data_IF_577187340557
#
_entry.id   IF_577187340557
#
_cell.length_a   1.000
_cell.length_b   1.000
_cell.length_c   1.000
_cell.angle_alpha   90.00
_cell.angle_beta   90.00
_cell.angle_gamma   90.00
#
_symmetry.space_group_name_H-M   'P 1'
#
loop_
_entity.id
_entity.type
_entity.pdbx_description
1 polymer ?
#
# COMPACT_ATOMS: atom_id res chain seq x y z
N UNK A 1 -3.81 20.18 -0.18
CA UNK A 1 -3.76 18.99 -0.99
C UNK A 1 -2.41 18.14 -1.12
N UNK A 2 -1.38 17.87 -0.09
CA UNK A 2 -0.58 16.96 0.11
C UNK A 2 -0.82 15.86 0.54
N UNK A 3 -1.98 15.58 1.28
CA UNK A 3 -2.35 14.26 1.85
C UNK A 3 -2.28 13.03 0.19
N UNK A 4 -2.90 13.82 -0.72
CA UNK A 4 -2.96 13.26 -2.10
C UNK A 4 -1.45 12.54 -2.51
N UNK A 5 -0.47 13.42 -2.74
CA UNK A 5 0.49 12.74 -3.31
C UNK A 5 1.44 11.94 -2.04
N UNK A 6 1.38 11.91 -0.78
CA UNK A 6 1.93 10.89 0.04
C UNK A 6 1.24 9.69 -0.18
N UNK A 7 -0.14 9.37 -0.41
CA UNK A 7 -0.64 8.19 -0.23
C UNK A 7 -0.02 7.81 -2.07
N UNK A 8 0.06 8.60 -3.42
CA UNK A 8 0.20 7.80 -4.63
C UNK A 8 1.93 7.55 -4.48
N UNK A 9 2.90 8.27 -3.89
CA UNK A 9 4.24 7.41 -3.72
C UNK A 9 3.60 5.98 -3.37
N UNK A 10 2.94 5.97 -2.20
CA UNK A 10 2.80 4.38 -1.24
C UNK A 10 2.08 3.28 -2.45
N UNK A 11 1.35 4.18 -3.24
CA UNK A 11 0.71 3.31 -4.44
C UNK A 11 1.53 3.36 -5.53
N UNK A 12 2.61 4.01 -5.89
CA UNK A 12 3.65 3.75 -6.57
C UNK A 12 4.82 2.32 -6.80
N UNK A 13 4.79 2.52 -5.13
CA UNK A 13 6.11 1.50 -4.23
C UNK A 13 5.40 0.34 -4.54
N UNK A 14 3.78 0.46 -4.19
CA UNK A 14 3.24 -1.46 -3.90
C UNK A 14 2.67 -2.07 -5.45
N UNK A 15 2.79 -0.87 -6.31
CA UNK A 15 2.67 -1.67 -7.59
C UNK A 15 3.70 -1.96 -7.97
N UNK A 16 4.81 -1.27 -8.32
CA UNK A 16 6.17 -1.92 -8.48
C UNK A 16 7.01 -2.92 -7.78
N UNK A 17 6.66 -3.14 -6.38
CA UNK A 17 7.07 -4.23 -5.74
C UNK A 17 6.44 -5.08 -5.96
N UNK A 18 4.99 -5.48 -6.06
CA UNK A 18 4.11 -6.86 -6.51
C UNK A 18 4.38 -7.09 -8.23
N UNK A 19 5.19 -5.87 -9.20
CA UNK A 19 5.86 -6.53 -10.24
C UNK A 19 6.85 -6.83 -10.97
N UNK A 20 7.41 -6.96 -9.23
CA UNK A 20 8.88 -7.26 -9.05
C UNK A 20 9.06 -8.71 -8.88
N UNK A 21 7.59 -9.59 -8.43
CA UNK A 21 7.14 -10.24 -7.76
C UNK A 21 7.06 -10.45 -6.38
N UNK A 22 7.25 -9.69 -5.23
CA UNK A 22 7.30 -9.08 -4.07
C UNK A 22 5.56 -9.52 -3.54
N UNK A 23 5.75 -10.00 -1.81
CA UNK A 23 4.59 -10.39 -1.11
C UNK A 23 5.17 -10.07 -0.23
N UNK A 24 4.17 -10.23 0.92
CA UNK A 24 3.78 -10.25 2.30
C UNK A 24 4.88 -9.29 2.93
N UNK A 25 5.87 -10.01 3.70
CA UNK A 25 6.58 -8.91 4.32
C UNK A 25 7.55 -8.83 3.35
N UNK A 26 8.20 -9.03 2.25
CA UNK A 26 9.35 -8.76 1.25
C UNK A 26 8.55 -7.36 0.86
N UNK A 27 7.25 -7.07 0.43
CA UNK A 27 6.71 -6.38 -0.28
C UNK A 27 6.30 -5.15 0.77
N UNK A 28 6.13 -5.37 1.91
CA UNK A 28 5.96 -4.32 3.32
C UNK A 28 7.16 -3.97 3.34
N UNK A 29 8.48 -4.50 3.31
CA UNK A 29 9.74 -4.16 3.80
C UNK A 29 9.90 -3.05 2.08
N UNK A 30 9.78 -3.33 1.23
CA UNK A 30 10.12 -2.50 0.21
C UNK A 30 9.31 -1.09 0.17
N UNK A 31 7.95 -1.88 0.03
CA UNK A 31 7.33 -0.38 0.39
C UNK A 31 7.94 0.90 1.64
N UNK A 32 8.06 0.30 2.50
CA UNK A 32 8.89 0.97 3.91
C UNK A 32 10.12 1.59 3.35
N UNK A 33 11.19 0.76 2.78
CA UNK A 33 12.21 1.53 2.20
C UNK A 33 11.45 2.37 1.03
N UNK A 34 11.16 2.45 0.21
CA UNK A 34 10.45 3.43 -0.37
C UNK A 34 9.98 5.18 0.55
N UNK A 35 9.25 4.11 1.27
CA UNK A 35 8.35 5.21 2.02
C UNK A 35 8.39 4.63 3.38
N UNK A 36 9.44 5.52 4.15
CA UNK A 36 9.90 5.15 5.76
C UNK A 36 8.55 5.47 6.14
N UNK A 37 7.95 6.72 5.55
CA UNK A 37 6.29 6.78 6.54
C UNK A 37 5.17 6.43 6.14
N UNK A 38 5.21 5.03 5.65
CA UNK A 38 4.26 4.54 5.18
C UNK A 38 3.56 3.97 6.15
N UNK A 39 2.17 4.72 6.81
CA UNK A 39 1.19 3.36 7.71
C UNK A 39 0.45 2.70 7.26
N UNK A 40 -0.26 1.88 8.01
CA UNK A 40 -1.04 0.76 7.78
C UNK A 40 -2.41 1.80 6.82
N UNK A 41 -2.28 2.95 7.35
CA UNK A 41 -3.74 3.64 6.76
C UNK A 41 -3.35 4.28 5.39
N UNK A 42 -2.21 4.06 5.32
CA UNK A 42 -1.57 4.95 3.81
C UNK A 42 -1.19 3.57 2.94
N UNK A 43 -1.03 2.52 3.77
CA UNK A 43 -0.91 1.58 3.15
C UNK A 43 -2.28 0.82 2.60
N UNK A 44 -3.32 0.79 3.33
CA UNK A 44 -4.61 0.64 3.08
C UNK A 44 -4.96 1.21 1.80
N UNK A 45 -5.18 2.77 1.69
CA UNK A 45 -5.59 4.00 1.19
C UNK A 45 -5.09 3.37 -0.54
N UNK A 46 -3.91 2.70 -0.47
CA UNK A 46 -2.71 3.24 -1.45
C UNK A 46 -3.21 1.71 -2.40
N UNK A 47 -3.74 0.71 -1.70
CA UNK A 47 -3.78 -0.71 -2.13
C UNK A 47 -5.66 -0.51 -3.01
N UNK A 48 -6.53 -0.02 -1.81
CA UNK A 48 -7.45 0.84 -2.42
C UNK A 48 -7.81 1.07 -3.25
N UNK A 49 -6.65 2.30 -3.66
CA UNK A 49 -6.34 3.09 -4.84
C UNK A 49 -5.90 1.97 -6.32
N UNK A 50 -5.04 0.79 -5.76
CA UNK A 50 -4.62 0.17 -6.89
C UNK A 50 -5.76 -0.67 -7.61
N UNK A 51 -6.75 -0.89 -6.40
CA UNK A 51 -7.39 -1.95 -6.40
C UNK A 51 -8.91 -0.80 -7.56
N UNK A 52 -8.64 -0.08 -7.74
CA UNK A 52 -9.42 0.43 -8.17
C UNK A 52 -9.26 1.08 -9.24
N UNK A 53 -7.96 1.16 -9.66
CA UNK A 53 -7.34 1.62 -10.77
C UNK A 53 -7.54 0.43 -12.22
N UNK A 54 -8.37 1.48 -12.87
CA UNK A 54 -8.26 0.39 -14.31
C UNK A 54 -6.72 0.00 -15.21
N UNK A 55 -6.18 0.57 -14.87
CA UNK A 55 -4.53 0.36 -15.61
C UNK A 55 -4.34 -0.81 -14.78
N UNK A 56 -4.64 -1.66 -13.73
CA UNK A 56 -4.00 -2.37 -12.89
C UNK A 56 -4.89 -3.85 -13.33
N UNK A 57 -4.14 -4.13 -14.38
CA UNK A 57 -5.20 -6.00 -15.26
C UNK A 57 -4.53 -6.94 -14.54
N UNK A 58 -3.38 -6.82 -13.84
CA UNK A 58 -2.74 -8.16 -13.73
C UNK A 58 -3.37 -8.59 -12.47
N UNK A 59 -3.90 -10.05 -12.21
CA UNK A 59 -4.50 -10.07 -11.54
C UNK A 59 -4.04 -10.86 -10.29
N UNK A 60 -2.34 -11.04 -10.46
CA UNK A 60 -1.55 -11.73 -9.43
C UNK A 60 -1.18 -10.67 -8.93
N UNK A 61 -0.69 -9.38 -9.70
CA UNK A 61 -0.43 -7.83 -8.80
C UNK A 61 -1.39 -7.59 -7.88
N UNK A 62 -2.73 -7.38 -8.16
CA UNK A 62 -4.10 -7.29 -7.35
C UNK A 62 -4.29 -8.11 -6.30
N UNK A 63 -4.05 -9.48 -6.15
CA UNK A 63 -4.54 -10.52 -5.24
C UNK A 63 -2.80 -10.30 -4.33
N UNK A 64 -1.92 -9.89 -4.06
CA UNK A 64 -0.56 -9.21 -3.33
C UNK A 64 -1.28 -8.59 -2.55
N UNK A 65 -1.51 -7.34 -3.47
CA UNK A 65 -1.64 -5.93 -2.79
C UNK A 65 -2.88 -6.26 -1.84
N UNK A 66 -4.03 -6.92 -2.51
CA UNK A 66 -5.28 -6.86 -1.61
C UNK A 66 -4.51 -8.15 -0.25
N UNK A 67 -4.35 -8.84 -0.12
CA UNK A 67 -3.77 -9.68 0.71
C UNK A 67 -2.78 -8.89 1.97
N UNK A 68 -1.60 -7.56 1.32
CA UNK A 68 -1.29 -6.96 2.20
C UNK A 68 -2.17 -6.08 2.75
N UNK A 69 -3.06 -5.74 1.70
CA UNK A 69 -3.78 -4.52 2.52
C UNK A 69 -4.97 -5.04 4.08
N UNK A 70 -5.53 -6.50 3.74
CA UNK A 70 -6.29 -7.34 4.59
C UNK A 70 -5.32 -7.32 5.86
N UNK A 71 -4.01 -7.76 5.57
CA UNK A 71 -3.18 -7.99 6.93
C UNK A 71 -2.98 -6.38 7.93
N UNK A 72 -2.40 -5.41 6.63
CA UNK A 72 -2.54 -4.17 7.63
C UNK A 72 -3.70 -3.77 8.20
N UNK A 73 -4.80 -3.97 7.84
CA UNK A 73 -6.19 -3.46 8.47
C UNK A 73 -6.63 -4.43 9.47
N UNK A 74 -6.21 -5.87 9.60
CA UNK A 74 -6.42 -6.55 10.88
C UNK A 74 -4.79 -6.25 11.74
N UNK A 75 -3.87 -6.11 11.81
CA UNK A 75 -2.76 -5.77 12.54
C UNK A 75 -2.93 -4.16 12.74
N UNK A 76 -3.77 -3.35 12.34
CA UNK A 76 -3.38 -2.12 12.60
C UNK A 76 -4.69 -1.14 12.57
N UNK A 77 -6.15 -1.88 13.41
CA UNK A 77 -7.14 -2.01 13.44
C UNK A 77 -7.48 -0.38 13.45
N UNK A 78 -8.79 0.32 13.05
CA UNK A 78 -9.32 1.21 13.18
C UNK A 78 -9.10 2.33 14.47
N UNK A 79 -8.40 2.95 14.85
CA UNK A 79 -7.81 4.02 15.75
C UNK A 79 -6.05 4.08 16.10
N UNK A 80 -6.10 5.26 15.19
CA UNK A 80 -4.26 6.42 15.81
C UNK A 80 -4.31 7.23 14.73
N UNK A 81 -5.12 8.16 14.95
CA UNK A 81 -5.42 9.65 14.29
C UNK A 81 -3.87 10.33 14.82
N UNK A 82 -2.86 9.48 14.50
CA UNK A 82 -1.68 10.06 14.40
C UNK A 82 -1.05 10.80 12.92
N UNK A 83 -1.87 11.35 12.08
CA UNK A 83 -1.51 12.38 11.27
C UNK A 83 -0.39 13.14 11.42
N UNK A 84 0.92 13.12 11.98
CA UNK A 84 1.24 14.27 11.80
C UNK A 84 1.56 14.36 10.95
N UNK A 85 2.01 15.96 10.98
CA UNK A 85 1.68 17.20 9.47
C UNK A 85 3.08 16.48 8.50
#
# INVERSE_FOLDING_TARGET
MPKKKKVRKVYDALIEGAYLGLSDKKLHDYVFEQCPKASSKKIVRASLLALSDPEVQDRNVLNVIYALAIKHRLDGGPDSDEDEE
#
